data_IF_497594504795
#
_entry.id   IF_497594504795
#
_cell.length_a   1.000
_cell.length_b   1.000
_cell.length_c   1.000
_cell.angle_alpha   90.00
_cell.angle_beta   90.00
_cell.angle_gamma   90.00
#
_symmetry.space_group_name_H-M   'P 1'
#
loop_
_entity.id
_entity.type
_entity.pdbx_description
1 polymer ?
#
# COMPACT_ATOMS: atom_id res chain seq x y z
N UNK A 1 -2.26 15.28 11.11
CA UNK A 1 -1.25 14.29 10.29
C UNK A 1 -1.88 13.26 10.10
N UNK A 2 -3.02 12.65 10.52
CA UNK A 2 -3.94 11.17 9.92
C UNK A 2 -5.27 10.88 8.71
N UNK A 3 -5.44 12.50 8.82
CA UNK A 3 -6.31 12.34 7.60
C UNK A 3 -5.78 12.25 6.03
N UNK A 4 -4.37 13.48 6.31
CA UNK A 4 -3.54 13.49 5.47
C UNK A 4 -2.82 12.04 4.74
N UNK A 5 -2.76 11.15 5.99
CA UNK A 5 -1.99 9.78 5.65
C UNK A 5 -3.11 8.64 4.93
N UNK A 6 -4.64 8.89 5.59
CA UNK A 6 -5.74 8.56 5.77
C UNK A 6 -6.05 8.44 3.21
N UNK A 7 -5.74 9.45 3.18
CA UNK A 7 -6.12 10.55 1.91
C UNK A 7 -4.54 9.65 1.26
N UNK A 8 -3.44 9.68 1.33
CA UNK A 8 -2.74 9.29 0.62
C UNK A 8 -2.83 7.86 0.86
N UNK A 9 -3.02 7.10 1.62
CA UNK A 9 -2.94 5.07 1.43
C UNK A 9 -4.85 5.01 0.87
N UNK A 10 -5.58 5.84 0.42
CA UNK A 10 -6.90 5.72 -0.31
C UNK A 10 -6.07 5.79 -1.79
N UNK A 11 -5.42 6.81 -1.71
CA UNK A 11 -4.92 7.21 -3.65
C UNK A 11 -4.17 6.35 -3.93
N UNK A 12 -3.09 5.71 -2.84
CA UNK A 12 -1.88 4.62 -3.05
C UNK A 12 -2.98 3.88 -3.61
N UNK A 13 -4.08 2.74 -3.01
CA UNK A 13 -4.81 1.75 -3.36
C UNK A 13 -5.71 1.98 -4.70
N UNK A 14 -6.09 3.15 -4.98
CA UNK A 14 -6.82 3.12 -6.21
C UNK A 14 -5.31 3.43 -7.41
N UNK A 15 -4.19 3.67 -6.92
CA UNK A 15 -3.14 3.28 -7.96
C UNK A 15 -2.82 1.99 -8.01
N UNK A 16 -2.75 1.44 -7.02
CA UNK A 16 -2.83 -0.05 -7.23
C UNK A 16 -4.26 -1.02 -7.75
N UNK A 17 -4.89 -0.96 -7.17
CA UNK A 17 -6.27 -1.44 -8.25
C UNK A 17 -6.18 -1.12 -9.66
N UNK A 18 -5.57 0.11 -10.25
CA UNK A 18 -5.26 0.52 -11.86
C UNK A 18 -4.12 -0.24 -12.00
N UNK A 19 -2.64 -0.49 -11.44
CA UNK A 19 -2.35 -1.10 -11.71
C UNK A 19 -2.34 -3.25 -12.13
N UNK A 20 -3.13 -3.56 -11.44
CA UNK A 20 -4.34 -4.83 -11.57
C UNK A 20 -4.69 -4.56 -12.53
N UNK A 21 -5.61 -3.65 -12.71
CA UNK A 21 -6.14 -3.75 -13.91
C UNK A 21 -5.91 -3.61 -15.08
N UNK A 22 -4.45 -3.21 -15.22
CA UNK A 22 -3.59 -3.04 -15.86
C UNK A 22 -3.04 -4.25 -16.43
N UNK A 23 -2.47 -4.80 -15.47
CA UNK A 23 -1.65 -6.32 -16.01
C UNK A 23 -2.89 -7.23 -16.05
N UNK A 24 -3.98 -7.43 -15.37
CA UNK A 24 -5.08 -8.22 -15.64
C UNK A 24 -5.50 -8.30 -16.60
N UNK A 25 -6.63 -7.07 -16.85
CA UNK A 25 -7.51 -7.06 -17.95
C UNK A 25 -6.40 -6.33 -19.36
N UNK A 26 -5.29 -5.63 -19.18
CA UNK A 26 -4.76 -4.68 -20.47
C UNK A 26 -3.14 -5.88 -21.17
N UNK A 27 -3.05 -6.66 -19.86
CA UNK A 27 -1.65 -7.40 -20.40
C UNK A 27 -0.52 -6.49 -20.36
N UNK A 28 -0.82 -5.83 -19.54
CA UNK A 28 0.60 -4.40 -19.27
C UNK A 28 0.85 -4.13 -17.90
N UNK A 29 2.35 -3.56 -17.95
CA UNK A 29 2.64 -3.14 -16.80
C UNK A 29 2.89 -1.47 -16.93
N UNK A 30 3.01 -0.94 -16.12
CA UNK A 30 3.35 0.97 -15.73
C UNK A 30 4.73 0.94 -15.04
N UNK A 31 5.46 1.23 -15.05
CA UNK A 31 6.85 1.27 -14.14
C UNK A 31 6.15 3.18 -13.73
N UNK A 32 6.06 3.81 -13.88
CA UNK A 32 5.33 5.40 -13.71
C UNK A 32 4.78 5.25 -12.48
N UNK A 33 3.02 4.42 -12.67
CA UNK A 33 2.42 3.68 -12.10
C UNK A 33 2.41 2.89 -10.52
N UNK A 34 4.08 2.35 -10.57
CA UNK A 34 4.28 1.45 -9.48
C UNK A 34 4.85 2.54 -8.99
N UNK A 35 5.48 3.05 -9.53
CA UNK A 35 6.72 4.08 -8.79
C UNK A 35 5.74 5.09 -8.21
N UNK A 36 4.26 5.89 -8.69
CA UNK A 36 3.85 6.71 -7.77
C UNK A 36 3.26 5.79 -7.08
N UNK A 37 2.60 4.90 -7.10
CA UNK A 37 2.02 3.76 -6.03
C UNK A 37 3.18 3.95 -5.03
N UNK A 38 4.08 3.43 -5.25
CA UNK A 38 5.34 3.27 -3.57
C UNK A 38 5.36 4.81 -3.69
N UNK A 39 5.10 5.72 -4.22
CA UNK A 39 5.88 6.71 -3.47
C UNK A 39 4.90 7.20 -3.05
N UNK A 40 3.64 7.62 -3.13
CA UNK A 40 2.34 7.75 -2.42
C UNK A 40 2.42 6.87 -1.52
N UNK A 41 2.46 5.93 -1.33
CA UNK A 41 2.24 4.98 0.22
C UNK A 41 3.56 5.42 1.24
N UNK A 42 4.65 5.20 0.52
CA UNK A 42 5.39 5.72 1.56
C UNK A 42 5.59 6.68 1.73
N UNK A 43 4.98 7.67 1.41
CA UNK A 43 4.95 9.22 1.90
C UNK A 43 3.50 9.18 3.00
N UNK A 44 2.44 8.53 2.69
CA UNK A 44 1.12 7.87 3.88
C UNK A 44 2.44 7.69 5.10
N UNK A 45 3.08 6.54 4.92
CA UNK A 45 3.57 6.06 5.79
C UNK A 45 4.49 6.82 6.65
N UNK A 46 5.28 7.61 5.97
CA UNK A 46 5.94 8.53 6.82
C UNK A 46 5.52 9.58 7.70
N UNK A 47 4.23 10.05 6.98
CA UNK A 47 3.45 11.05 8.31
C UNK A 47 2.59 10.11 9.32
N UNK A 48 1.92 8.82 8.89
CA UNK A 48 1.81 7.98 9.95
C UNK A 48 2.82 7.33 11.36
N UNK A 49 3.55 7.43 10.91
CA UNK A 49 5.22 6.83 11.65
C UNK A 49 5.68 8.84 12.06
N UNK A 50 5.51 9.46 11.73
CA UNK A 50 6.00 10.75 12.02
C UNK A 50 4.68 11.15 13.42
N UNK A 51 3.34 10.97 13.06
CA UNK A 51 2.14 11.14 14.13
C UNK A 51 2.43 10.29 15.76
N UNK A 52 2.60 8.63 15.24
CA UNK A 52 2.93 7.78 16.28
C UNK A 52 4.43 8.38 17.30
N UNK A 53 5.38 8.64 16.50
CA UNK A 53 6.83 9.19 17.50
C UNK A 53 6.26 10.55 17.99
N UNK A 54 5.03 11.51 17.47
CA UNK A 54 5.18 12.21 18.49
C UNK A 54 3.57 12.96 19.14
N UNK A 55 2.56 11.75 19.28
CA UNK A 55 1.68 11.78 19.71
C UNK A 55 1.33 10.73 21.23
N UNK A 56 0.59 10.82 21.90
CA UNK A 56 0.30 9.75 22.40
C UNK A 56 -0.03 8.35 21.98
N UNK A 57 0.19 7.30 22.70
CA UNK A 57 0.15 6.03 21.95
C UNK A 57 -1.65 5.75 21.91
N UNK A 58 -1.70 5.03 20.31
CA UNK A 58 -2.95 4.75 19.90
C UNK A 58 -2.89 3.22 18.97
N UNK A 59 -3.70 2.29 20.01
CA UNK A 59 -3.02 0.49 19.44
C UNK A 59 -3.61 0.40 18.02
N UNK A 60 -4.74 1.20 17.41
CA UNK A 60 -5.07 1.53 15.75
C UNK A 60 -4.10 1.53 14.98
N UNK A 61 -3.82 2.97 15.44
CA UNK A 61 -2.33 3.49 14.45
C UNK A 61 -0.68 2.49 14.26
N UNK A 62 -0.69 1.94 15.70
CA UNK A 62 0.35 0.97 15.51
C UNK A 62 -0.16 0.06 14.86
N UNK A 63 -1.16 -1.10 14.91
CA UNK A 63 -1.05 -1.86 14.03
C UNK A 63 -1.30 -1.75 12.93
N UNK A 64 -1.89 -0.70 12.33
CA UNK A 64 -1.91 -0.01 11.32
C UNK A 64 -0.44 -0.06 9.94
N UNK A 65 -0.13 0.69 11.79
CA UNK A 65 1.70 1.25 10.70
C UNK A 65 2.10 -0.22 10.57
N UNK A 66 2.14 -1.41 11.58
CA UNK A 66 3.00 -2.50 11.21
C UNK A 66 1.70 -3.16 10.29
N UNK A 67 0.85 -3.44 9.72
CA UNK A 67 0.55 -3.76 8.48
C UNK A 67 0.94 -3.38 7.53
N UNK A 68 1.01 -1.87 6.90
CA UNK A 68 1.28 -1.40 6.07
C UNK A 68 2.89 -1.27 6.17
N UNK A 69 3.42 -1.46 7.16
CA UNK A 69 5.35 -1.67 6.51
C UNK A 69 5.36 -3.50 5.90
N UNK A 70 4.47 -4.55 6.72
CA UNK A 70 4.21 -5.81 5.97
C UNK A 70 3.65 -6.22 4.81
N UNK A 71 2.81 -4.80 4.37
CA UNK A 71 2.40 -4.10 3.20
C UNK A 71 3.26 -3.97 2.23
N UNK A 72 4.11 -3.09 2.67
CA UNK A 72 5.55 -2.48 1.85
C UNK A 72 6.61 -3.39 1.89
N UNK A 73 6.63 -4.67 2.32
CA UNK A 73 7.20 -5.75 2.51
C UNK A 73 7.01 -6.56 0.99
N UNK A 74 5.66 -7.07 1.49
CA UNK A 74 4.94 -8.06 0.29
C UNK A 74 5.27 -7.02 -1.02
N UNK A 75 4.78 -5.87 -1.17
CA UNK A 75 5.03 -5.03 -2.75
C UNK A 75 6.47 -4.78 -3.37
N UNK A 76 7.52 -4.61 -2.19
CA UNK A 76 9.01 -4.77 -2.18
C UNK A 76 9.13 -6.00 -3.23
N UNK A 77 8.50 -7.66 -2.26
CA UNK A 77 8.98 -8.77 -2.83
C UNK A 77 8.11 -8.77 -4.98
N UNK A 78 6.79 -8.51 -4.44
CA UNK A 78 6.51 -8.55 -5.72
C UNK A 78 6.88 -7.73 -6.95
N UNK A 79 7.61 -6.44 -6.35
CA UNK A 79 8.52 -5.48 -7.64
C UNK A 79 9.62 -6.34 -7.94
N UNK A 80 10.02 -6.93 -6.96
CA UNK A 80 11.52 -7.79 -6.75
C UNK A 80 11.37 -9.10 -8.26
N UNK A 81 10.17 -10.19 -7.65
CA UNK A 81 9.69 -10.95 -8.73
C UNK A 81 9.66 -10.58 -10.19
N UNK A 82 8.99 -9.13 -10.19
CA UNK A 82 8.38 -8.56 -11.68
C UNK A 82 9.36 -8.19 -12.36
N UNK A 83 10.57 -7.66 -11.61
CA UNK A 83 12.05 -7.09 -12.13
C UNK A 83 12.81 -8.56 -12.44
N UNK A 84 12.61 -9.51 -11.88
CA UNK A 84 13.66 -10.89 -12.60
C UNK A 84 13.27 -12.01 -13.59
N UNK A 85 11.64 -11.65 -14.02
CA UNK A 85 11.20 -12.46 -15.12
C UNK A 85 11.52 -11.66 -16.10
N UNK A 86 12.07 -10.46 -16.92
CA UNK A 86 11.58 -9.36 -17.71
C UNK A 86 10.07 -9.74 -18.71
N UNK A 87 9.15 -10.08 -17.17
CA UNK A 87 7.79 -10.43 -17.37
C UNK A 87 6.73 -9.17 -17.82
N UNK A 88 7.12 -8.44 -18.28
CA UNK A 88 6.04 -6.94 -18.35
C UNK A 88 4.95 -7.63 -18.68
N UNK A 89 4.84 -8.32 -19.68
CA UNK A 89 3.25 -8.54 -20.55
C UNK A 89 2.69 -9.88 -19.33
N UNK A 90 2.85 -10.54 -18.53
CA UNK A 90 2.60 -11.66 -18.10
C UNK A 90 1.53 -11.31 -16.89
N UNK A 91 0.20 -11.57 -16.50
CA UNK A 91 -0.11 -11.03 -15.56
C UNK A 91 0.44 -11.18 -13.80
N UNK A 92 0.54 -10.29 -13.06
CA UNK A 92 1.17 -10.04 -11.90
C UNK A 92 0.70 -11.37 -11.26
N UNK A 93 1.32 -12.27 -10.31
CA UNK A 93 1.51 -13.38 -8.93
C UNK A 93 0.13 -12.87 -8.06
N UNK A 94 -1.03 -12.86 -8.55
CA UNK A 94 -2.51 -12.78 -7.87
C UNK A 94 -2.40 -13.45 -7.12
N UNK A 95 -1.86 -14.58 -6.10
CA UNK A 95 -2.00 -15.07 -4.89
C UNK A 95 -0.78 -13.35 -3.79
N UNK A 96 0.00 -13.68 -4.48
CA UNK A 96 0.81 -12.15 -3.51
C UNK A 96 0.64 -10.94 -3.56
N UNK A 97 -0.16 -10.63 -4.91
CA UNK A 97 -1.16 -9.38 -4.71
C UNK A 97 -2.04 -9.35 -3.68
N UNK A 98 -3.14 -10.06 -3.85
CA UNK A 98 -4.16 -10.56 -3.35
C UNK A 98 -3.72 -10.57 -1.71
N UNK A 99 -2.51 -10.88 -1.45
CA UNK A 99 -2.57 -10.87 0.54
C UNK A 99 -1.75 -9.41 0.34
N UNK A 100 -0.85 -8.94 0.23
CA UNK A 100 -0.15 -7.36 -0.35
C UNK A 100 -1.96 -6.30 0.16
N UNK A 101 -3.03 -6.74 -0.98
CA UNK A 101 -4.20 -5.55 -0.70
C UNK A 101 -4.92 -6.24 0.33
N UNK A 102 -5.03 -7.09 0.58
CA UNK A 102 -5.29 -7.66 2.27
C UNK A 102 -5.19 -6.84 3.14
N UNK A 103 -3.63 -7.20 3.40
CA UNK A 103 -3.01 -6.39 4.54
C UNK A 103 -3.25 -4.53 4.32
N UNK A 104 -2.97 -4.24 2.95
CA UNK A 104 -2.96 -2.93 3.18
C UNK A 104 -4.10 -2.39 3.65
N UNK A 105 -5.64 -3.25 2.68
CA UNK A 105 -6.79 -2.80 3.14
C UNK A 105 -7.00 -2.89 4.52
N UNK A 106 -6.81 -3.77 5.55
CA UNK A 106 -6.98 -3.65 6.83
C UNK A 106 -6.45 -2.82 7.32
N UNK A 107 -4.88 -2.59 6.82
CA UNK A 107 -4.32 -1.44 7.89
C UNK A 107 -4.93 -0.27 7.43
N UNK A 108 -5.60 0.18 6.16
CA UNK A 108 -6.25 1.18 5.76
C UNK A 108 -7.27 1.46 6.92
N UNK A 109 -8.74 0.48 7.01
CA UNK A 109 -9.55 0.35 7.76
C UNK A 109 -9.27 0.39 9.62
N UNK A 110 -7.78 0.11 10.09
CA UNK A 110 -7.86 -0.01 11.00
C UNK A 110 -7.58 1.65 11.80
N UNK A 111 -7.07 2.12 10.53
CA UNK A 111 -6.42 3.62 10.41
C UNK A 111 -8.01 4.53 10.48
N UNK A 112 -8.65 4.25 9.49
CA UNK A 112 -9.84 5.25 9.49
C UNK A 112 -10.80 5.06 10.65
N UNK A 113 -10.55 3.57 11.06
CA UNK A 113 -11.36 3.52 12.71
C UNK A 113 -10.59 4.38 14.01
N UNK A 114 -9.64 4.56 13.59
CA UNK A 114 -8.76 4.86 15.07
C UNK A 114 -8.55 6.33 15.30
N UNK A 115 -9.19 7.06 13.45
CA UNK A 115 -9.31 8.00 13.66
C UNK A 115 -10.99 8.79 13.52
N UNK A 116 -11.84 7.93 13.24
CA UNK A 116 -13.34 7.98 13.52
C UNK A 116 -14.01 7.78 15.59
N UNK A 117 -13.12 6.94 15.92
CA UNK A 117 -13.15 6.31 17.41
C UNK A 117 -11.90 6.60 18.51
N UNK A 118 -11.81 7.82 18.21
CA UNK A 118 -10.63 9.10 18.72
C UNK A 118 -10.08 7.99 20.24
#
# INVERSE_FOLDING_TARGET
MILAAIVLFCLAAGLGLWLVVLGVRYRRGSRALAAGHAGVALLGLILLGRHIFSSPVHILYNNAALLFILALFGGLVLLALRMGNHEHRSPPPMIGVGLHAAMALSALLLLVLGYTQP
#
